data_IF_527669197156
#
_entry.id   IF_527669197156
#
_cell.length_a   1.000
_cell.length_b   1.000
_cell.length_c   1.000
_cell.angle_alpha   90.00
_cell.angle_beta   90.00
_cell.angle_gamma   90.00
#
_symmetry.space_group_name_H-M   'P 1'
#
loop_
_entity.id
_entity.type
_entity.pdbx_description
1 polymer ?
#
# COMPACT_ATOMS: atom_id res chain seq x y z
N UNK A 1 -0.91 -17.00 -15.00
CA UNK A 1 -1.52 -16.31 -15.88
C UNK A 1 -2.35 -15.36 -15.77
N UNK A 2 -2.49 -14.30 -16.66
CA UNK A 2 -2.97 -12.74 -16.07
C UNK A 2 -4.20 -12.78 -17.60
N UNK A 3 -5.46 -12.31 -17.90
CA UNK A 3 -6.37 -11.79 -18.31
C UNK A 3 -6.51 -10.15 -18.57
N UNK A 4 -6.30 -9.34 -19.29
CA UNK A 4 -6.52 -8.25 -18.97
C UNK A 4 -7.55 -8.16 -20.16
N UNK A 5 -8.41 -7.23 -20.12
CA UNK A 5 -9.46 -6.82 -20.90
C UNK A 5 -10.09 -5.26 -20.91
N UNK A 6 -9.79 -4.94 -22.26
CA UNK A 6 -10.00 -3.47 -22.65
C UNK A 6 -11.37 -3.34 -23.25
N UNK A 7 -11.87 -2.51 -22.91
CA UNK A 7 -12.99 -1.74 -23.56
C UNK A 7 -12.98 -0.06 -23.56
N UNK A 8 -13.48 0.16 -24.54
CA UNK A 8 -13.20 1.98 -25.07
C UNK A 8 -14.45 1.98 -25.53
N UNK A 9 -15.47 2.84 -24.89
CA UNK A 9 -16.92 3.06 -25.46
C UNK A 9 -17.43 4.06 -25.08
N UNK A 10 -18.02 5.38 -25.75
CA UNK A 10 -18.88 6.52 -25.22
C UNK A 10 -17.71 7.14 -24.82
N UNK A 11 -16.46 7.47 -24.88
CA UNK A 11 -15.58 8.37 -24.14
C UNK A 11 -14.82 7.68 -23.12
N UNK A 12 -15.70 6.77 -22.88
CA UNK A 12 -15.26 5.95 -21.11
C UNK A 12 -14.35 4.21 -21.68
N UNK A 13 -13.01 4.53 -20.86
CA UNK A 13 -12.53 2.94 -21.15
C UNK A 13 -12.63 2.49 -19.74
N UNK A 14 -12.98 1.46 -19.59
CA UNK A 14 -12.17 0.55 -18.82
C UNK A 14 -11.38 -0.54 -19.25
N UNK A 15 -10.29 -0.65 -18.62
CA UNK A 15 -9.75 -1.39 -18.51
C UNK A 15 -9.75 -2.59 -17.07
N UNK A 16 -9.73 -3.53 -17.20
CA UNK A 16 -9.78 -4.96 -16.33
C UNK A 16 -9.03 -5.92 -16.27
N UNK A 17 -8.06 -6.00 -15.31
CA UNK A 17 -6.93 -7.04 -15.26
C UNK A 17 -7.71 -7.86 -13.77
N UNK A 18 -8.38 -9.28 -14.12
CA UNK A 18 -9.26 -10.23 -13.52
C UNK A 18 -8.83 -10.93 -12.56
N UNK A 19 -7.73 -11.51 -13.49
CA UNK A 19 -6.33 -12.73 -12.86
C UNK A 19 -5.32 -12.60 -13.28
N UNK A 20 -4.71 -11.96 -12.37
CA UNK A 20 -2.78 -11.45 -12.16
C UNK A 20 -2.73 -12.71 -10.91
N UNK A 21 -1.54 -13.84 -11.63
CA UNK A 21 -0.61 -14.11 -10.81
C UNK A 21 0.77 -13.37 -10.90
N UNK A 22 1.25 -13.46 -9.66
CA UNK A 22 2.32 -12.00 -9.32
C UNK A 22 2.83 -12.67 -7.65
N UNK A 23 4.18 -12.79 -7.93
CA UNK A 23 5.20 -12.64 -6.64
C UNK A 23 4.56 -13.89 -5.82
N UNK A 24 4.33 -14.88 -6.21
CA UNK A 24 3.36 -16.08 -5.51
C UNK A 24 2.03 -16.28 -5.02
N UNK A 25 1.93 -15.34 -5.57
CA UNK A 25 0.31 -14.63 -5.04
C UNK A 25 -0.89 -13.81 -6.17
N UNK A 26 -1.89 -13.45 -5.82
CA UNK A 26 -2.66 -13.20 -7.15
C UNK A 26 -3.14 -11.96 -6.89
N UNK A 27 -3.94 -11.66 -8.32
CA UNK A 27 -3.94 -10.30 -7.81
C UNK A 27 -5.10 -9.77 -8.80
N UNK A 28 -6.21 -8.41 -8.38
CA UNK A 28 -6.98 -8.10 -9.61
C UNK A 28 -7.12 -6.72 -9.55
N UNK A 29 -7.41 -5.93 -10.86
CA UNK A 29 -7.64 -4.68 -10.89
C UNK A 29 -7.99 -3.96 -11.83
N UNK A 30 -9.24 -3.20 -11.51
CA UNK A 30 -10.10 -2.54 -12.84
C UNK A 30 -9.81 -0.83 -12.74
N UNK A 31 -9.46 -0.16 -13.84
CA UNK A 31 -9.04 1.25 -14.07
C UNK A 31 -10.44 1.48 -14.87
N UNK A 32 -10.79 2.18 -14.36
CA UNK A 32 -12.17 3.66 -15.25
C UNK A 32 -11.69 4.96 -15.84
N UNK A 33 -11.60 4.97 -16.53
CA UNK A 33 -11.08 6.42 -17.19
C UNK A 33 -12.63 6.94 -18.13
N UNK A 34 -13.48 8.15 -17.56
CA UNK A 34 -14.69 8.55 -18.12
C UNK A 34 -14.07 9.76 -18.18
N UNK A 35 -13.79 10.08 -19.67
CA UNK A 35 -13.86 11.31 -20.10
C UNK A 35 -15.09 12.25 -21.21
N UNK A 36 -16.12 11.41 -20.92
CA UNK A 36 -17.49 11.60 -21.39
C UNK A 36 -17.99 12.97 -21.23
N UNK A 37 -17.88 13.24 -19.53
CA UNK A 37 -18.50 14.57 -19.17
C UNK A 37 -17.53 15.96 -19.83
N UNK A 38 -17.79 17.05 -19.22
CA UNK A 38 -16.64 18.34 -18.89
C UNK A 38 -15.62 18.22 -17.98
N UNK A 39 -15.62 17.28 -17.11
CA UNK A 39 -14.60 17.12 -16.20
C UNK A 39 -14.36 15.65 -16.54
N UNK A 40 -13.08 15.22 -16.66
CA UNK A 40 -12.65 13.48 -16.64
C UNK A 40 -12.45 13.27 -15.50
N UNK A 41 -13.17 12.15 -15.08
CA UNK A 41 -13.14 10.86 -13.80
C UNK A 41 -12.28 9.73 -14.16
N UNK A 42 -11.18 9.58 -12.75
CA UNK A 42 -10.89 8.65 -12.56
C UNK A 42 -10.99 7.59 -11.45
N UNK A 43 -11.62 5.83 -11.75
CA UNK A 43 -11.32 5.03 -10.75
C UNK A 43 -10.82 4.09 -10.94
N UNK A 44 -10.04 3.59 -10.01
CA UNK A 44 -9.07 2.42 -9.55
C UNK A 44 -9.52 1.64 -8.62
N UNK A 45 -10.08 0.10 -8.86
CA UNK A 45 -10.00 -1.00 -7.78
C UNK A 45 -9.27 -1.55 -7.53
N UNK A 46 -8.61 -2.40 -6.63
CA UNK A 46 -7.65 -3.47 -6.71
C UNK A 46 -7.64 -4.35 -5.71
N UNK A 47 -7.31 -5.41 -5.53
CA UNK A 47 -6.67 -6.39 -4.34
C UNK A 47 -6.01 -6.98 -4.81
N UNK A 48 -5.15 -7.27 -3.78
CA UNK A 48 -4.03 -8.67 -3.84
C UNK A 48 -3.94 -9.75 -2.63
N UNK A 49 -3.90 -10.49 -3.27
CA UNK A 49 -3.95 -11.96 -2.08
C UNK A 49 -2.39 -12.48 -2.07
N UNK A 50 -2.18 -12.56 -0.65
CA UNK A 50 -0.93 -13.18 -0.69
C UNK A 50 -0.05 -13.45 -1.24
N UNK A 51 0.09 -12.17 -1.81
CA UNK A 51 1.46 -11.82 -2.86
C UNK A 51 3.07 -11.42 -1.74
N UNK A 52 3.95 -12.05 -2.05
CA UNK A 52 5.29 -11.83 -1.84
C UNK A 52 5.63 -10.36 -1.39
N UNK A 53 5.78 -10.06 -0.31
CA UNK A 53 5.98 -8.33 0.07
C UNK A 53 6.97 -7.81 -0.96
N UNK A 54 8.23 -8.01 -0.09
CA UNK A 54 9.84 -7.91 -0.84
C UNK A 54 9.94 -7.58 -2.72
N UNK A 55 9.21 -8.64 -2.78
CA UNK A 55 9.53 -8.40 -4.68
C UNK A 55 8.41 -7.25 -4.90
N UNK A 56 7.70 -7.87 -4.51
CA UNK A 56 6.52 -6.80 -5.30
C UNK A 56 6.44 -5.04 -5.15
N UNK A 57 7.31 -4.76 -3.78
CA UNK A 57 7.48 -3.19 -2.87
C UNK A 57 8.63 -2.98 -3.81
N UNK A 58 9.43 -3.78 -4.41
CA UNK A 58 11.10 -3.78 -4.91
C UNK A 58 10.42 -3.52 -6.30
N UNK A 59 9.44 -3.96 -7.03
CA UNK A 59 9.48 -4.06 -8.25
C UNK A 59 8.31 -2.47 -8.82
N UNK A 60 7.47 -2.22 -7.29
CA UNK A 60 6.57 -1.26 -7.51
C UNK A 60 6.79 0.41 -7.18
N UNK A 61 7.47 0.07 -6.28
CA UNK A 61 8.39 1.28 -5.69
C UNK A 61 9.55 1.45 -5.00
N UNK A 62 10.71 0.73 -5.94
CA UNK A 62 11.93 0.61 -5.34
C UNK A 62 12.37 0.41 -3.50
N UNK A 63 11.08 -0.63 -3.06
CA UNK A 63 11.09 -0.49 -1.66
C UNK A 63 10.95 -2.11 -1.06
N UNK A 64 12.02 -2.24 -0.48
CA UNK A 64 12.90 -3.53 -0.36
C UNK A 64 13.02 -3.96 1.71
N UNK A 65 12.29 -2.74 2.19
CA UNK A 65 12.61 -3.06 3.85
C UNK A 65 11.77 -3.70 4.22
N UNK A 66 10.68 -4.13 4.09
CA UNK A 66 9.47 -5.12 4.03
C UNK A 66 9.44 -6.51 3.27
N UNK A 67 9.45 -7.62 3.82
CA UNK A 67 9.12 -8.85 4.02
C UNK A 67 8.19 -9.47 4.47
N UNK A 68 7.53 -10.65 3.83
CA UNK A 68 6.34 -11.49 4.36
C UNK A 68 5.36 -11.89 3.31
N UNK A 69 4.38 -11.95 3.61
CA UNK A 69 3.10 -12.12 2.22
C UNK A 69 2.37 -10.76 2.78
N UNK A 70 1.77 -10.17 1.79
CA UNK A 70 0.68 -8.74 1.83
C UNK A 70 -0.51 -9.53 1.13
N UNK A 71 -1.56 -8.73 1.94
CA UNK A 71 -2.72 -8.67 1.22
C UNK A 71 -3.42 -7.37 1.25
N UNK A 72 -3.79 -6.51 -0.04
CA UNK A 72 -4.31 -5.43 0.38
C UNK A 72 -5.43 -4.94 -0.72
N UNK A 73 -6.07 -3.82 -0.45
CA UNK A 73 -6.99 -3.33 -1.06
C UNK A 73 -7.28 -1.93 -1.43
N UNK A 74 -7.66 -1.59 -2.69
CA UNK A 74 -8.15 0.09 -3.04
C UNK A 74 -9.18 0.19 -3.46
N UNK A 75 -10.29 1.30 -3.23
CA UNK A 75 -10.87 1.70 -4.73
C UNK A 75 -11.30 3.25 -4.26
N UNK A 76 -10.24 3.84 -5.40
CA UNK A 76 -9.68 5.55 -5.62
C UNK A 76 -10.64 5.37 -6.45
N UNK A 77 -11.48 7.42 -6.37
CA UNK A 77 -11.76 7.89 -7.17
C UNK A 77 -11.47 9.59 -7.55
N UNK A 78 -11.40 9.64 -8.43
CA UNK A 78 -10.76 11.18 -8.88
C UNK A 78 -11.46 11.42 -9.94
N UNK A 79 -11.32 12.96 -9.83
CA UNK A 79 -11.81 13.79 -10.92
C UNK A 79 -11.19 15.18 -10.93
N UNK A 80 -11.02 15.59 -12.38
CA UNK A 80 -9.82 16.27 -12.64
C UNK A 80 -9.94 16.35 -14.01
N UNK A 81 -9.14 18.26 -14.49
CA UNK A 81 -8.49 18.07 -15.92
C UNK A 81 -7.17 18.31 -16.11
N UNK A 82 -6.13 18.68 -14.30
CA UNK A 82 -5.09 18.33 -14.51
C UNK A 82 -4.46 17.16 -13.37
N UNK A 83 -3.14 16.62 -13.17
CA UNK A 83 -2.87 15.68 -12.59
C UNK A 83 -2.84 16.41 -10.89
N UNK A 84 -2.42 17.28 -10.74
CA UNK A 84 -3.19 18.04 -9.50
C UNK A 84 -4.50 18.27 -9.37
N UNK A 85 -5.42 18.16 -9.84
CA UNK A 85 -6.92 18.57 -9.66
C UNK A 85 -6.87 16.72 -9.64
N UNK A 86 -6.72 15.96 -10.07
CA UNK A 86 -6.93 14.46 -9.71
C UNK A 86 -6.30 14.19 -8.08
N UNK A 87 -5.29 14.98 -7.92
CA UNK A 87 -4.37 14.60 -6.81
C UNK A 87 -5.19 14.95 -5.58
N UNK A 88 -5.60 16.62 -6.02
CA UNK A 88 -6.52 16.77 -4.91
C UNK A 88 -7.81 16.97 -4.29
N UNK A 89 -8.52 15.86 -5.60
CA UNK A 89 -10.01 15.50 -5.22
C UNK A 89 -9.68 13.94 -5.08
N UNK A 90 -8.47 13.18 -4.93
CA UNK A 90 -8.54 11.73 -4.75
C UNK A 90 -9.42 11.59 -3.47
N UNK A 91 -10.09 10.47 -3.50
CA UNK A 91 -11.08 10.25 -2.39
C UNK A 91 -10.94 8.74 -2.40
N UNK A 92 -11.47 7.73 -0.88
CA UNK A 92 -11.71 6.59 -1.51
C UNK A 92 -11.50 5.93 0.33
N UNK A 93 -11.21 4.39 -0.42
CA UNK A 93 -10.20 3.64 0.22
C UNK A 93 -9.02 2.97 0.69
N UNK A 94 -8.03 2.62 0.96
CA UNK A 94 -6.89 1.52 0.78
C UNK A 94 -7.26 1.13 1.95
N UNK A 95 -6.64 -0.23 2.26
CA UNK A 95 -6.12 -1.32 3.12
C UNK A 95 -5.26 -2.51 2.62
N UNK A 96 -4.06 -2.39 3.75
CA UNK A 96 -3.31 -3.53 3.44
C UNK A 96 -2.91 -4.29 4.94
N UNK A 97 -2.68 -5.45 4.89
CA UNK A 97 -2.23 -6.53 5.90
C UNK A 97 -1.00 -7.71 5.00
N UNK A 98 0.44 -7.20 6.37
CA UNK A 98 1.07 -7.39 5.88
C UNK A 98 1.29 -8.85 6.99
N UNK A 99 1.59 -10.26 6.75
CA UNK A 99 1.36 -11.50 7.91
C UNK A 99 2.57 -11.66 7.28
N UNK A 100 3.35 -12.22 8.69
CA UNK A 100 4.62 -13.30 8.89
C UNK A 100 5.57 -12.83 8.48
N UNK A 101 6.01 -11.66 8.43
CA UNK A 101 7.26 -10.79 7.75
C UNK A 101 8.30 -9.84 8.64
N UNK A 102 9.02 -9.34 8.26
CA UNK A 102 10.21 -8.26 9.05
C UNK A 102 10.00 -7.16 8.50
N UNK A 103 10.33 -5.92 9.24
CA UNK A 103 10.69 -4.89 9.23
C UNK A 103 12.61 -5.08 8.66
N UNK A 104 13.15 -4.82 7.56
CA UNK A 104 14.58 -4.71 7.51
C UNK A 104 15.35 -3.55 7.86
N UNK A 105 16.61 -3.72 8.17
CA UNK A 105 17.60 -2.63 8.95
C UNK A 105 16.73 -1.73 10.37
N UNK A 106 15.99 -2.35 10.99
CA UNK A 106 15.18 -1.89 12.17
C UNK A 106 14.93 -2.95 13.29
N UNK A 107 15.85 -2.63 14.49
CA UNK A 107 15.36 -3.36 15.64
C UNK A 107 14.57 -2.39 16.72
N UNK A 108 13.23 -2.51 16.18
CA UNK A 108 11.96 -2.03 17.43
C UNK A 108 12.56 -2.00 18.82
N UNK A 109 12.83 -3.49 18.62
CA UNK A 109 12.98 -4.13 20.74
C UNK A 109 13.84 -3.70 21.25
N UNK A 110 15.36 -3.92 20.53
CA UNK A 110 16.48 -3.06 20.69
C UNK A 110 16.50 -1.70 21.26
N UNK A 111 15.93 -0.81 20.17
CA UNK A 111 15.68 0.43 20.34
C UNK A 111 15.05 1.21 21.63
N UNK A 112 14.10 0.13 22.06
CA UNK A 112 12.97 0.63 23.26
C UNK A 112 14.30 -0.10 24.53
N UNK A 113 15.02 -1.01 24.61
CA UNK A 113 15.31 -1.66 25.88
C UNK A 113 16.54 -0.29 25.33
N UNK A 114 17.41 0.06 24.57
CA UNK A 114 18.33 0.90 24.73
C UNK A 114 17.99 2.60 24.40
N UNK A 115 17.12 3.16 25.32
CA UNK A 115 16.73 4.69 25.26
C UNK A 115 17.69 5.20 25.74
N UNK A 116 18.95 5.23 25.08
CA UNK A 116 19.98 6.63 24.87
C UNK A 116 19.76 7.23 23.90
N UNK A 117 20.29 8.61 24.27
CA UNK A 117 19.64 9.47 23.10
C UNK A 117 21.05 9.32 21.64
N UNK A 118 22.01 8.84 22.22
CA UNK A 118 22.87 8.35 20.97
C UNK A 118 22.08 7.05 20.05
N UNK A 119 21.08 6.35 20.61
CA UNK A 119 20.59 5.21 19.95
C UNK A 119 19.25 6.07 18.90
N UNK A 120 18.80 6.98 19.63
CA UNK A 120 17.32 7.72 18.93
C UNK A 120 18.06 8.42 17.67
N UNK A 121 19.66 9.18 17.68
CA UNK A 121 20.33 9.60 16.82
C UNK A 121 20.93 8.55 15.52
N UNK A 122 20.95 7.17 15.87
CA UNK A 122 21.60 6.28 15.23
C UNK A 122 21.07 5.85 14.13
N UNK A 123 20.10 6.12 13.52
CA UNK A 123 19.42 4.78 12.39
C UNK A 123 21.01 4.44 11.84
N UNK A 124 21.05 3.37 12.18
CA UNK A 124 22.04 2.39 11.34
C UNK A 124 21.91 1.27 10.01
N UNK A 125 22.12 1.84 9.23
CA UNK A 125 21.36 1.02 8.06
C UNK A 125 22.35 -0.71 8.20
N UNK A 126 21.67 -1.05 9.57
CA UNK A 126 22.73 -2.61 9.23
C UNK A 126 21.58 -3.60 8.90
N UNK A 127 22.06 -4.18 7.86
CA UNK A 127 21.09 -5.25 7.50
C UNK A 127 20.77 -6.35 7.82
N UNK A 128 21.60 -6.87 8.92
CA UNK A 128 21.23 -7.48 9.61
C UNK A 128 20.66 -7.71 10.94
N UNK A 129 20.20 -6.44 10.99
CA UNK A 129 19.35 -6.08 12.16
C UNK A 129 17.23 -5.65 11.47
N UNK A 130 16.36 -6.88 12.24
CA UNK A 130 15.37 -6.79 11.50
C UNK A 130 14.19 -6.78 13.20
N UNK A 131 12.47 -6.21 12.61
CA UNK A 131 12.04 -6.35 13.43
C UNK A 131 10.86 -7.20 12.91
N UNK A 132 10.66 -8.60 13.34
CA UNK A 132 9.47 -9.94 12.79
C UNK A 132 8.41 -9.33 13.56
N UNK A 133 7.27 -9.26 12.65
CA UNK A 133 5.96 -9.39 13.17
C UNK A 133 5.41 -10.67 12.49
N UNK A 134 3.79 -10.55 13.09
CA UNK A 134 2.94 -11.58 12.78
C UNK A 134 1.76 -10.75 11.83
N UNK A 135 1.91 -9.36 12.51
CA UNK A 135 0.80 -8.76 11.83
C UNK A 135 1.49 -7.70 10.86
N UNK A 136 1.53 -7.03 10.38
CA UNK A 136 1.27 -5.34 10.00
C UNK A 136 0.27 -4.70 9.15
N UNK A 137 -0.82 -4.11 9.63
CA UNK A 137 -1.85 -3.29 9.13
C UNK A 137 -2.36 -2.40 9.34
N UNK A 138 -2.78 -1.61 8.10
CA UNK A 138 -3.40 -0.56 8.45
C UNK A 138 -4.68 -0.50 7.51
N UNK A 139 -5.99 0.46 7.27
CA UNK A 139 -6.82 1.10 6.67
C UNK A 139 -6.89 2.75 6.40
N UNK A 140 -6.84 2.87 5.55
CA UNK A 140 -6.59 4.55 4.79
C UNK A 140 -8.32 4.89 4.43
N UNK A 141 -8.49 5.98 5.21
CA UNK A 141 -10.04 6.72 4.57
C UNK A 141 -9.10 8.09 3.92
N UNK A 142 -9.26 7.94 2.28
CA UNK A 142 -8.42 9.38 1.38
C UNK A 142 -9.86 10.12 1.06
N UNK A 143 -9.81 11.54 1.45
CA UNK A 143 -10.33 12.46 1.40
C UNK A 143 -9.38 13.99 0.82
N UNK A 144 -10.39 14.22 -0.10
CA UNK A 144 -9.43 15.23 -0.91
C UNK A 144 -8.06 15.17 -1.27
N UNK A 145 -7.22 14.04 -1.35
CA UNK A 145 -5.66 13.80 -1.36
C UNK A 145 -5.22 13.42 -0.31
N UNK A 146 -5.91 13.63 0.58
CA UNK A 146 -5.65 12.89 2.25
C UNK A 146 -5.59 11.86 2.71
N UNK A 147 -4.82 10.77 3.04
CA UNK A 147 -5.09 9.71 3.05
C UNK A 147 -5.02 9.56 4.79
N UNK A 148 -5.86 9.31 5.48
CA UNK A 148 -6.46 9.03 6.88
C UNK A 148 -6.17 7.74 7.54
N UNK A 149 -5.34 7.32 8.32
CA UNK A 149 -5.45 6.20 9.47
C UNK A 149 -5.08 5.97 10.82
N UNK A 150 -6.32 5.54 12.15
CA UNK A 150 -6.65 5.72 12.62
C UNK A 150 -6.40 3.85 13.41
N UNK A 151 -6.04 2.91 12.65
CA UNK A 151 -6.07 1.54 12.83
C UNK A 151 -4.91 0.95 12.62
N UNK A 152 -3.23 1.91 12.15
CA UNK A 152 -2.38 0.88 12.11
C UNK A 152 -1.58 -0.09 12.99
N UNK A 153 -1.88 -0.89 12.80
CA UNK A 153 -1.02 -1.84 14.47
C UNK A 153 -0.27 -2.70 13.71
N UNK A 154 0.96 -2.94 14.62
CA UNK A 154 1.97 -4.14 14.33
C UNK A 154 2.15 -4.61 15.32
N UNK A 155 1.98 -5.90 14.96
CA UNK A 155 2.00 -7.31 16.10
C UNK A 155 3.50 -7.98 15.89
N UNK A 156 4.36 -8.09 16.80
CA UNK A 156 5.62 -9.00 17.00
C UNK A 156 5.60 -9.76 18.33
N UNK A 157 6.64 -10.66 18.26
CA UNK A 157 7.00 -11.07 19.58
C UNK A 157 7.64 -10.49 20.74
N UNK A 158 8.13 -9.92 20.07
CA UNK A 158 9.05 -8.69 21.54
C UNK A 158 7.65 -7.25 21.58
N UNK A 159 7.07 -6.80 20.04
CA UNK A 159 6.76 -5.52 20.06
C UNK A 159 5.09 -5.68 20.08
N UNK A 160 4.23 -4.62 20.23
CA UNK A 160 3.06 -4.52 19.86
C UNK A 160 2.63 -2.89 19.39
N UNK A 161 3.01 -2.25 18.22
CA UNK A 161 2.40 -0.82 17.69
C UNK A 161 1.35 -0.55 17.27
N UNK A 162 0.78 0.73 18.14
CA UNK A 162 -0.63 1.13 17.09
C UNK A 162 0.06 2.63 16.89
N UNK A 163 -0.88 2.76 15.69
CA UNK A 163 -0.61 4.32 15.17
C UNK A 163 -2.00 5.10 14.51
N UNK A 164 -1.60 6.23 14.26
CA UNK A 164 -2.77 6.84 13.51
C UNK A 164 -2.14 8.18 13.34
N UNK A 165 -2.22 8.27 11.92
CA UNK A 165 -1.79 9.87 11.08
C UNK A 165 -2.44 10.14 10.04
N UNK A 166 -1.77 11.25 9.37
CA UNK A 166 -1.98 11.36 7.90
C UNK A 166 -0.93 11.92 7.06
N UNK A 167 -1.23 11.14 5.78
CA UNK A 167 -0.44 11.44 4.65
C UNK A 167 -1.00 12.39 3.43
#
# INVERSE_FOLDING_TARGET
RSRLQVELAGGRLTAELAEMQLYEGAGRATLVLDGSGSVPQVRVTGALENVSARPFLTALADFDWIQGRVAASMDLAAQGASEADLVSALAGQARFDFSNGAILGLNIPKMVRGLTVDTLLGWSENPAQQTDFSVLAASFAVENGIARSDDLEMVGPLVRLTGAGTV
#
